data_IF_371736631206
#
_entry.id   IF_371736631206
#
_cell.length_a   1.000
_cell.length_b   1.000
_cell.length_c   1.000
_cell.angle_alpha   90.00
_cell.angle_beta   90.00
_cell.angle_gamma   90.00
#
_symmetry.space_group_name_H-M   'P 1'
#
loop_
_entity.id
_entity.type
_entity.pdbx_description
1 polymer ?
#
# COMPACT_ATOMS: atom_id res chain seq x y z
N UNK A 1 -10.23 -15.51 10.71
CA UNK A 1 -9.19 -15.09 11.01
C UNK A 1 -8.77 -13.85 10.90
N UNK A 2 -7.95 -13.68 11.92
CA UNK A 2 -7.17 -11.79 11.83
C UNK A 2 -6.34 -11.83 10.77
N UNK A 3 -6.15 -10.68 10.39
CA UNK A 3 -5.71 -10.60 8.79
C UNK A 3 -5.24 -9.13 9.26
N UNK A 4 -4.13 -8.37 9.13
CA UNK A 4 -3.40 -7.63 8.75
C UNK A 4 -3.08 -7.36 7.38
N UNK A 5 -3.85 -6.41 6.86
CA UNK A 5 -4.06 -5.29 5.43
C UNK A 5 -3.27 -4.60 5.25
N UNK A 6 -2.61 -4.84 3.98
CA UNK A 6 -1.78 -3.23 3.72
C UNK A 6 -2.47 -2.76 2.20
N UNK A 7 -3.25 -1.30 2.22
CA UNK A 7 -3.37 -0.64 1.20
C UNK A 7 -2.32 0.03 0.82
N UNK A 8 -1.57 -0.45 -0.26
CA UNK A 8 0.12 0.03 -0.72
C UNK A 8 0.04 0.08 -2.03
N UNK A 9 0.73 1.57 -2.13
CA UNK A 9 1.07 2.19 -3.61
C UNK A 9 1.85 3.66 -3.06
N UNK A 10 2.72 3.87 -4.28
CA UNK A 10 3.18 5.50 -4.30
C UNK A 10 1.84 6.36 -4.02
N UNK A 11 2.22 7.76 -3.55
CA UNK A 11 1.74 8.85 -3.66
C UNK A 11 0.23 8.98 -5.25
N UNK A 12 -0.88 9.59 -5.03
CA UNK A 12 -1.25 9.12 -6.20
C UNK A 12 -2.27 7.94 -7.18
N UNK A 13 -1.72 7.12 -6.36
CA UNK A 13 -2.27 5.64 -6.97
C UNK A 13 -3.69 5.27 -6.42
N UNK A 14 -4.31 5.77 -6.02
CA UNK A 14 -5.56 5.78 -5.49
C UNK A 14 -6.02 4.68 -4.39
N UNK A 15 -4.97 4.69 -3.26
CA UNK A 15 -5.19 3.70 -2.22
C UNK A 15 -6.70 4.24 -1.54
N UNK A 16 -7.16 5.28 -1.22
CA UNK A 16 -8.33 5.34 -0.52
C UNK A 16 -9.63 4.97 -1.41
N UNK A 17 -9.49 5.31 -1.85
CA UNK A 17 -10.17 5.06 -3.35
C UNK A 17 -10.91 3.58 -3.28
N UNK A 18 -9.37 2.87 -3.97
CA UNK A 18 -9.18 1.65 -3.74
C UNK A 18 -9.80 0.77 -2.46
N UNK A 19 -9.53 1.19 -1.19
CA UNK A 19 -10.52 1.16 -0.03
C UNK A 19 -11.78 1.16 -0.33
N UNK A 20 -12.33 2.14 -0.96
CA UNK A 20 -13.97 2.11 -1.10
C UNK A 20 -14.24 1.27 -1.85
N UNK A 21 -13.45 0.79 -2.37
CA UNK A 21 -14.20 -0.27 -3.96
C UNK A 21 -14.08 -1.81 -2.94
N UNK A 22 -12.92 -1.98 -2.21
CA UNK A 22 -12.98 -3.03 -1.26
C UNK A 22 -14.15 -3.36 -0.26
N UNK A 23 -14.31 -2.36 0.26
CA UNK A 23 -15.43 -1.77 1.28
C UNK A 23 -16.88 -2.41 0.46
N UNK A 24 -17.11 -1.56 -0.82
CA UNK A 24 -18.56 -1.94 -1.14
C UNK A 24 -18.48 -3.07 -2.12
N UNK A 25 -17.25 -4.05 -2.23
CA UNK A 25 -17.43 -5.57 -2.41
C UNK A 25 -17.83 -6.21 -1.31
N UNK A 26 -17.72 -5.35 0.36
CA UNK A 26 -18.08 -6.66 1.06
C UNK A 26 -16.59 -7.08 2.13
N UNK A 27 -15.37 -6.80 1.97
CA UNK A 27 -14.65 -7.14 2.05
C UNK A 27 -13.88 -6.53 3.47
N UNK A 28 -13.80 -7.43 4.88
CA UNK A 28 -13.79 -7.03 5.83
C UNK A 28 -12.24 -6.32 6.38
N UNK A 29 -12.29 -5.41 6.39
CA UNK A 29 -10.97 -4.56 6.17
C UNK A 29 -10.77 -4.11 8.34
N UNK A 30 -11.68 -4.25 8.94
CA UNK A 30 -11.57 -4.08 9.98
C UNK A 30 -11.07 -2.98 10.55
N UNK A 31 -10.62 -2.22 11.77
CA UNK A 31 -9.95 -1.07 11.87
C UNK A 31 -9.24 -0.14 10.87
N UNK A 32 -9.31 0.88 10.26
CA UNK A 32 -8.55 1.67 9.19
C UNK A 32 -7.63 2.75 9.91
N UNK A 33 -6.13 2.47 9.71
CA UNK A 33 -5.37 3.63 9.62
C UNK A 33 -4.67 3.87 8.42
N UNK A 34 -5.32 5.18 8.45
CA UNK A 34 -4.93 6.17 7.05
C UNK A 34 -3.99 7.32 7.55
N UNK A 35 -2.44 7.19 7.66
CA UNK A 35 -1.09 8.34 8.46
C UNK A 35 -1.88 9.38 7.61
N UNK A 36 -2.08 9.45 6.33
CA UNK A 36 -2.24 10.84 6.09
C UNK A 36 -3.87 11.61 6.65
N UNK A 37 -4.86 10.24 6.77
CA UNK A 37 -6.09 10.95 7.29
C UNK A 37 -5.89 11.56 8.75
N UNK A 38 -5.08 10.59 9.93
CA UNK A 38 -4.44 10.72 10.90
C UNK A 38 -3.72 12.47 11.01
N UNK A 39 -2.80 12.80 9.55
CA UNK A 39 -2.10 13.90 10.11
C UNK A 39 -3.01 14.79 9.68
N UNK A 40 -4.21 14.66 8.58
CA UNK A 40 -4.84 16.14 8.52
C UNK A 40 -5.86 16.56 9.98
N UNK A 41 -6.12 15.55 11.31
CA UNK A 41 -6.46 15.42 12.08
C UNK A 41 -5.81 16.06 13.21
N UNK A 42 -4.58 15.67 13.01
CA UNK A 42 -3.34 16.62 13.76
C UNK A 42 -2.78 17.40 13.57
N UNK A 43 -3.37 18.50 13.10
CA UNK A 43 -2.73 19.44 11.69
C UNK A 43 -2.23 19.62 10.99
N UNK A 44 -1.70 18.44 10.22
CA UNK A 44 -0.81 17.98 8.96
C UNK A 44 0.76 17.97 10.27
N UNK A 45 0.57 17.67 11.74
CA UNK A 45 1.92 16.95 11.83
C UNK A 45 2.06 15.54 11.90
N UNK A 46 3.21 15.31 10.68
CA UNK A 46 3.33 13.79 10.16
C UNK A 46 3.89 12.84 11.46
N UNK A 47 5.13 13.44 12.24
CA UNK A 47 5.21 12.54 13.01
C UNK A 47 4.56 12.29 14.05
N UNK A 48 3.98 13.26 14.82
CA UNK A 48 2.57 12.62 15.76
C UNK A 48 1.69 11.59 14.76
N UNK A 49 1.42 11.86 13.73
CA UNK A 49 0.22 10.99 13.11
C UNK A 49 1.25 9.90 13.00
N UNK A 50 2.38 9.42 12.70
CA UNK A 50 3.35 8.31 12.13
C UNK A 50 3.16 7.57 13.48
N UNK A 51 3.49 8.28 14.69
CA UNK A 51 3.17 7.75 16.38
C UNK A 51 1.95 7.48 16.57
N UNK A 52 1.11 7.77 16.13
CA UNK A 52 -0.64 7.83 16.74
C UNK A 52 -0.55 6.51 15.25
N UNK A 53 -0.79 6.30 14.10
CA UNK A 53 -0.63 5.40 13.28
C UNK A 53 -0.65 3.85 13.96
N UNK A 54 1.01 3.91 14.70
CA UNK A 54 1.80 3.10 15.26
C UNK A 54 1.07 2.32 16.21
N UNK A 55 0.55 3.29 17.34
CA UNK A 55 0.37 2.52 18.37
C UNK A 55 -1.18 2.40 17.96
N UNK A 56 -2.22 2.63 17.24
CA UNK A 56 -3.54 2.36 16.43
C UNK A 56 -3.13 0.52 16.42
N UNK A 57 -2.38 0.89 15.27
CA UNK A 57 -2.14 -1.15 14.44
C UNK A 57 -1.68 -1.35 16.07
N UNK A 58 -0.69 -1.46 16.79
CA UNK A 58 -0.59 -1.70 18.02
C UNK A 58 -1.55 -2.07 18.96
N UNK A 59 -2.62 -1.40 19.12
CA UNK A 59 -3.46 -1.94 20.10
C UNK A 59 -4.25 -2.86 19.29
N UNK A 60 -5.25 -2.36 17.80
CA UNK A 60 -5.43 -4.06 17.24
C UNK A 60 -5.25 -5.24 17.36
N UNK A 61 -3.88 -5.41 16.88
CA UNK A 61 -2.41 -6.56 17.34
C UNK A 61 -2.74 -6.99 18.47
N UNK A 62 -3.04 -6.65 19.79
CA UNK A 62 -3.02 -6.72 20.63
C UNK A 62 -4.32 -7.28 21.10
N UNK A 63 -5.35 -6.61 20.45
CA UNK A 63 -6.73 -6.64 20.69
C UNK A 63 -7.62 -8.40 19.95
N UNK A 64 -6.40 -8.60 18.89
CA UNK A 64 -7.07 -9.98 17.66
C UNK A 64 -7.90 -8.89 16.93
N UNK A 65 -7.67 -8.21 16.57
CA UNK A 65 -8.52 -7.40 15.88
C UNK A 65 -8.20 -7.72 14.45
N UNK A 66 -8.82 -7.68 13.12
CA UNK A 66 -8.39 -6.78 11.56
C UNK A 66 -7.91 -5.80 11.71
N UNK A 67 -6.95 -5.20 11.14
CA UNK A 67 -6.59 -4.15 10.75
C UNK A 67 -5.96 -3.69 9.26
N UNK A 68 -6.27 -2.87 8.79
CA UNK A 68 -6.24 -2.46 7.67
C UNK A 68 -4.96 -0.83 7.48
N UNK A 69 -4.13 -0.74 6.71
CA UNK A 69 -3.17 -0.02 7.21
C UNK A 69 -3.01 0.61 5.30
N UNK A 70 -3.30 1.70 5.30
CA UNK A 70 -2.54 2.43 3.98
C UNK A 70 -1.31 2.72 4.31
N UNK A 71 -0.14 2.50 3.11
CA UNK A 71 1.20 3.12 3.05
C UNK A 71 1.30 3.03 2.22
N UNK A 72 2.64 3.87 1.76
CA UNK A 72 3.67 3.97 0.42
C UNK A 72 4.31 2.86 0.63
N UNK A 73 4.65 1.94 1.83
CA UNK A 73 5.51 1.19 2.24
C UNK A 73 7.21 1.80 1.94
N UNK A 74 7.40 3.26 2.34
CA UNK A 74 8.21 3.73 2.53
C UNK A 74 9.32 3.57 3.77
N UNK A 75 8.29 3.66 4.78
CA UNK A 75 8.49 3.55 6.42
C UNK A 75 9.37 2.31 6.82
N UNK A 76 10.54 2.39 7.36
CA UNK A 76 10.98 1.05 8.12
C UNK A 76 9.84 0.46 9.12
N UNK A 77 8.83 1.25 10.04
CA UNK A 77 7.93 1.19 10.46
C UNK A 77 6.87 -0.11 10.22
N UNK A 78 6.59 0.02 8.92
CA UNK A 78 5.96 -0.73 8.17
C UNK A 78 5.92 -2.26 8.38
N UNK A 79 7.49 -2.43 7.84
CA UNK A 79 7.94 -3.83 7.80
C UNK A 79 8.07 -4.42 9.70
N UNK A 80 8.05 -3.41 10.16
CA UNK A 80 8.18 -4.08 11.94
C UNK A 80 7.45 -4.22 12.22
N UNK A 81 5.80 -3.62 12.05
CA UNK A 81 4.27 -3.73 12.76
C UNK A 81 4.23 -5.26 11.85
N UNK A 82 4.31 -5.46 10.64
CA UNK A 82 3.93 -6.61 10.21
C UNK A 82 4.79 -7.82 11.03
N UNK A 83 6.26 -7.77 11.13
CA UNK A 83 7.29 -8.93 11.58
C UNK A 83 6.23 -8.95 13.41
N UNK A 84 5.63 -8.15 14.15
CA UNK A 84 5.00 -8.27 15.43
C UNK A 84 3.56 -8.79 15.12
N UNK A 85 2.53 -8.72 13.76
CA UNK A 85 1.39 -9.40 13.59
C UNK A 85 1.55 -10.83 13.10
N UNK A 86 2.89 -11.40 12.74
CA UNK A 86 3.20 -12.79 12.16
C UNK A 86 3.30 -13.12 12.99
N UNK A 87 3.78 -12.70 14.42
CA UNK A 87 4.74 -13.53 15.32
C UNK A 87 3.10 -13.73 16.77
N UNK A 88 1.94 -13.05 16.10
CA UNK A 88 0.58 -12.77 17.37
C UNK A 88 -0.15 -14.07 16.32
N UNK A 89 0.52 -14.39 14.72
CA UNK A 89 -0.40 -15.07 14.35
C UNK A 89 -1.43 -14.74 13.49
N UNK A 90 -1.14 -13.48 12.80
CA UNK A 90 -1.65 -12.68 11.97
C UNK A 90 -1.80 -13.32 10.37
N UNK A 91 -2.39 -13.29 9.31
CA UNK A 91 -2.21 -13.39 8.23
C UNK A 91 -2.16 -12.14 7.44
N UNK A 92 -1.02 -12.04 6.92
CA UNK A 92 -0.70 -10.60 5.80
C UNK A 92 -1.29 -10.70 4.64
N UNK A 93 -1.76 -9.54 4.06
CA UNK A 93 -2.46 -9.67 2.96
C UNK A 93 -2.24 -8.42 2.35
N UNK A 94 -1.60 -7.99 0.87
CA UNK A 94 -1.31 -6.63 0.78
C UNK A 94 -1.87 -6.60 -0.52
N UNK A 95 -2.91 -5.61 -0.92
CA UNK A 95 -3.35 -4.77 -2.20
C UNK A 95 -2.17 -3.69 -2.92
N UNK A 96 -1.49 -4.24 -3.56
CA UNK A 96 -0.77 -3.06 -3.92
C UNK A 96 -1.12 -2.47 -5.63
N UNK A 97 -1.54 -0.99 -5.72
CA UNK A 97 -2.14 -0.16 -6.84
C UNK A 97 -0.70 0.63 -6.90
N UNK A 98 -0.49 0.02 -8.30
CA UNK A 98 0.77 0.56 -9.33
C UNK A 98 0.51 1.31 -10.24
N UNK A 99 1.10 2.25 -11.03
CA UNK A 99 0.83 3.26 -12.13
C UNK A 99 2.03 3.20 -13.07
N UNK A 100 1.98 2.98 -13.88
CA UNK A 100 3.57 3.50 -15.28
C UNK A 100 4.25 4.11 -14.97
N UNK A 101 3.38 5.57 -14.67
CA UNK A 101 4.60 6.73 -14.29
C UNK A 101 4.85 7.53 -13.03
N UNK A 102 5.61 8.31 -12.78
CA UNK A 102 5.63 8.93 -11.94
C UNK A 102 4.93 10.81 -12.19
N UNK A 103 4.59 11.04 -13.43
CA UNK A 103 4.23 12.17 -13.80
C UNK A 103 2.51 11.90 -13.67
N UNK A 104 1.99 10.83 -14.07
CA UNK A 104 0.32 10.91 -13.47
C UNK A 104 0.32 10.36 -11.67
N UNK A 105 1.32 10.04 -10.87
CA UNK A 105 0.94 10.11 -9.66
C UNK A 105 1.46 12.22 -9.23
N UNK A 106 2.20 12.65 -10.02
CA UNK A 106 2.07 14.14 -9.92
C UNK A 106 0.96 14.88 -10.40
N UNK A 107 0.51 14.40 -11.60
CA UNK A 107 -0.91 15.10 -12.12
C UNK A 107 -1.84 14.45 -11.07
N UNK A 108 -2.07 13.34 -10.44
CA UNK A 108 -3.06 13.36 -9.52
C UNK A 108 -3.34 13.74 -8.23
N UNK A 109 -2.09 14.06 -7.64
CA UNK A 109 -1.37 14.59 -6.69
C UNK A 109 -2.07 16.39 -6.70
N UNK A 110 -1.56 16.62 -7.70
CA UNK A 110 -1.81 17.94 -8.57
C UNK A 110 -3.27 18.51 -8.23
N UNK A 111 -4.30 17.66 -8.93
CA UNK A 111 -5.54 17.42 -9.48
C UNK A 111 -6.62 17.50 -7.69
N UNK A 112 -6.19 16.91 -7.05
CA UNK A 112 -6.09 16.36 -5.42
C UNK A 112 -6.19 17.77 -4.32
N UNK A 113 -5.18 18.36 -5.01
CA UNK A 113 -4.95 19.66 -4.14
C UNK A 113 -5.73 20.75 -4.36
N UNK A 114 -5.89 20.74 -5.68
CA UNK A 114 -6.88 22.03 -6.47
C UNK A 114 -8.22 21.74 -6.23
N UNK A 115 -8.44 20.61 -5.16
CA UNK A 115 -9.71 19.88 -4.87
C UNK A 115 -9.93 20.09 -3.50
N UNK A 116 -8.49 20.89 -2.71
CA UNK A 116 -8.96 21.16 -1.21
C UNK A 116 -7.94 20.21 -0.82
N UNK A 117 -7.28 19.13 -1.20
CA UNK A 117 -6.66 17.88 -0.18
C UNK A 117 -5.34 17.74 -0.45
N UNK A 118 -4.40 17.16 0.68
CA UNK A 118 -3.24 17.35 1.09
C UNK A 118 -2.21 17.40 -0.20
N UNK A 119 -1.28 18.23 0.27
CA UNK A 119 -0.21 18.35 -1.48
C UNK A 119 0.72 17.29 -0.65
N UNK A 120 1.86 16.86 -1.20
CA UNK A 120 2.87 16.25 -1.36
C UNK A 120 4.24 17.05 -2.00
N UNK A 121 5.28 17.32 -1.64
CA UNK A 121 6.09 17.82 -2.61
C UNK A 121 6.96 16.89 -3.07
N UNK A 122 6.68 17.19 -5.28
CA UNK A 122 7.15 16.78 -5.95
C UNK A 122 8.10 16.11 -5.96
N UNK A 123 9.42 16.23 -5.07
CA UNK A 123 10.61 15.28 -5.09
C UNK A 123 10.29 14.57 -3.84
N UNK A 124 9.53 14.07 -3.30
CA UNK A 124 9.28 13.09 -1.96
C UNK A 124 7.77 12.39 -2.99
N UNK A 125 7.18 12.52 -4.13
CA UNK A 125 6.93 11.60 -4.68
C UNK A 125 7.72 11.15 -5.55
N UNK A 126 8.52 11.64 -6.40
CA UNK A 126 9.16 11.29 -7.21
C UNK A 126 10.41 10.08 -6.47
N UNK A 127 10.94 10.65 -5.36
CA UNK A 127 11.74 9.73 -4.58
C UNK A 127 11.26 8.28 -4.50
N UNK A 128 9.90 8.20 -3.47
CA UNK A 128 9.20 7.51 -3.53
C UNK A 128 9.17 6.36 -4.66
N UNK A 129 8.63 7.25 -5.64
CA UNK A 129 8.30 6.27 -6.93
C UNK A 129 8.99 5.52 -7.91
N UNK A 130 10.94 6.34 -7.50
CA UNK A 130 12.12 6.00 -7.72
C UNK A 130 12.19 4.34 -7.27
N UNK A 131 12.20 4.48 -6.05
CA UNK A 131 12.35 3.38 -5.01
C UNK A 131 11.14 2.51 -4.60
N UNK A 132 10.05 2.28 -5.30
CA UNK A 132 8.56 1.84 -5.25
C UNK A 132 9.57 0.08 -5.24
N UNK A 133 9.83 -0.62 -5.59
CA UNK A 133 10.07 -1.75 -5.93
C UNK A 133 10.97 -2.25 -4.89
N UNK A 134 12.05 -1.54 -4.41
CA UNK A 134 13.05 -1.92 -3.26
C UNK A 134 12.59 -2.06 -2.27
N UNK A 135 10.97 -1.00 -2.29
CA UNK A 135 10.18 -0.97 -0.88
C UNK A 135 9.53 -2.07 -1.23
N UNK A 136 8.93 -2.60 -2.05
CA UNK A 136 8.05 -3.81 -2.51
C UNK A 136 9.02 -5.28 -2.05
N UNK A 137 9.80 -5.25 -2.38
CA UNK A 137 11.15 -6.08 -1.98
C UNK A 137 11.32 -6.53 -0.53
N UNK A 138 11.18 -5.47 -0.14
CA UNK A 138 11.51 -5.31 1.55
C UNK A 138 10.17 -6.26 2.44
N UNK A 139 9.21 -6.07 1.87
CA UNK A 139 7.48 -6.24 2.18
C UNK A 139 6.81 -7.67 1.48
N UNK A 140 6.97 -7.71 0.45
CA UNK A 140 6.72 -9.18 0.02
C UNK A 140 6.63 -10.40 0.22
N UNK A 141 8.08 -10.56 0.94
CA UNK A 141 8.59 -12.00 1.24
C UNK A 141 7.94 -11.95 2.91
N UNK A 142 7.13 -11.09 3.14
CA UNK A 142 6.75 -11.32 4.79
C UNK A 142 5.01 -11.13 4.76
N UNK A 143 4.66 -11.45 3.37
CA UNK A 143 3.19 -11.42 3.15
C UNK A 143 2.95 -12.74 2.54
N UNK A 144 2.08 -13.39 2.88
CA UNK A 144 1.18 -14.70 2.87
C UNK A 144 0.28 -14.35 1.21
N UNK A 145 -0.59 -13.21 1.41
CA UNK A 145 -0.47 -13.23 -0.41
C UNK A 145 -0.67 -11.57 -0.86
N UNK A 146 -0.26 -11.59 -1.95
CA UNK A 146 -0.07 -10.32 -2.44
C UNK A 146 -1.11 -10.03 -3.83
N UNK A 147 -1.76 -8.83 -3.94
CA UNK A 147 -2.49 -8.97 -5.36
C UNK A 147 -2.37 -7.62 -5.66
N UNK A 148 -1.78 -7.39 -6.88
CA UNK A 148 -1.31 -6.41 -7.82
C UNK A 148 -3.01 -5.68 -8.57
N UNK A 149 -2.72 -4.44 -8.45
CA UNK A 149 -3.73 -3.70 -8.82
C UNK A 149 -2.88 -2.65 -10.00
N UNK A 150 -3.20 -2.40 -11.18
CA UNK A 150 -2.71 -1.29 -12.04
C UNK A 150 -4.00 -0.38 -12.02
N UNK A 151 -3.93 0.69 -11.69
CA UNK A 151 -4.56 2.15 -11.82
C UNK A 151 -4.36 3.09 -12.43
N UNK A 152 -3.95 2.90 -13.94
CA UNK A 152 -3.51 4.17 -14.83
C UNK A 152 -4.95 4.17 -15.83
N UNK A 153 -5.95 3.46 -15.68
CA UNK A 153 -7.27 3.46 -16.08
C UNK A 153 -8.41 2.54 -15.50
N UNK A 154 -8.47 2.79 -14.08
CA UNK A 154 -9.44 2.36 -13.18
C UNK A 154 -8.51 1.41 -12.76
N UNK A 155 -9.14 0.93 -11.57
CA UNK A 155 -8.47 -0.50 -10.74
C UNK A 155 -8.82 -2.07 -11.75
N UNK A 156 -7.44 -2.39 -11.72
CA UNK A 156 -7.52 -3.91 -12.97
C UNK A 156 -6.42 -5.06 -12.18
N UNK A 157 -6.91 -5.87 -11.79
CA UNK A 157 -6.06 -6.67 -11.24
C UNK A 157 -4.99 -7.17 -12.31
N UNK A 158 -3.34 -7.10 -11.98
CA UNK A 158 -3.09 -7.73 -12.91
C UNK A 158 -1.76 -8.99 -12.24
N UNK A 159 -1.41 -9.18 -11.22
CA UNK A 159 -1.26 -9.84 -10.83
C UNK A 159 -1.22 -10.24 -9.49
N UNK A 160 -1.05 -11.56 -8.99
CA UNK A 160 -1.06 -11.81 -7.45
C UNK A 160 0.33 -13.07 -7.03
N UNK A 161 0.66 -12.87 -5.91
CA UNK A 161 1.75 -13.70 -5.59
C UNK A 161 0.97 -14.23 -4.42
N UNK A 162 0.93 -15.93 -4.18
CA UNK A 162 0.43 -16.65 -3.27
C UNK A 162 1.10 -18.18 -2.85
N UNK A 163 1.55 -17.92 -1.44
CA UNK A 163 3.06 -19.03 -1.43
C UNK A 163 4.52 -18.81 -1.97
N UNK A 164 4.46 -17.32 -2.53
CA UNK A 164 5.85 -16.95 -3.04
C UNK A 164 5.60 -17.34 -4.52
N UNK A 165 4.45 -17.87 -4.70
CA UNK A 165 4.61 -17.93 -6.48
C UNK A 165 3.79 -16.67 -7.07
N UNK A 166 4.64 -15.50 -8.45
CA UNK A 166 4.01 -15.03 -8.76
C UNK A 166 3.00 -15.76 -10.09
N UNK A 167 2.03 -14.99 -10.46
CA UNK A 167 1.24 -15.14 -11.33
C UNK A 167 0.24 -14.19 -11.99
N UNK A 168 0.43 -13.66 -13.23
CA UNK A 168 -0.33 -13.00 -14.17
C UNK A 168 -1.81 -13.57 -13.90
N UNK A 169 -2.64 -12.33 -13.69
CA UNK A 169 -3.68 -12.59 -13.57
C UNK A 169 -4.74 -12.84 -14.95
N UNK A 170 -4.37 -11.98 -15.39
CA UNK A 170 -5.02 -11.56 -17.11
C UNK A 170 -4.00 -11.60 -18.04
N UNK A 171 -4.43 -10.96 -19.53
CA UNK A 171 -4.04 -10.38 -20.25
C UNK A 171 -3.07 -9.51 -20.71
N UNK A 172 -3.60 -8.32 -19.55
CA UNK A 172 -3.50 -7.31 -19.65
C UNK A 172 -1.88 -6.75 -18.82
N UNK A 173 -1.25 -6.26 -19.04
CA UNK A 173 0.18 -6.73 -18.77
C UNK A 173 0.71 -4.68 -18.44
N UNK A 174 0.56 -3.93 -17.87
CA UNK A 174 1.17 -2.73 -17.25
C UNK A 174 2.84 -2.55 -17.61
N UNK A 175 3.38 -1.76 -17.83
CA UNK A 175 4.91 -2.04 -17.84
C UNK A 175 5.57 -2.01 -16.43
N UNK A 176 5.09 -1.48 -15.43
CA UNK A 176 5.55 -1.45 -14.07
C UNK A 176 5.18 -2.61 -13.54
N UNK A 177 4.59 -3.83 -13.39
CA UNK A 177 4.31 -5.05 -13.20
C UNK A 177 5.49 -6.33 -14.16
N UNK A 178 5.58 -5.93 -15.34
CA UNK A 178 6.18 -6.53 -15.75
C UNK A 178 8.20 -6.15 -15.64
N UNK A 179 7.94 -4.83 -15.83
CA UNK A 179 9.43 -4.64 -15.07
C UNK A 179 9.80 -5.38 -13.59
N UNK A 180 8.66 -5.01 -12.97
CA UNK A 180 8.89 -5.82 -11.58
C UNK A 180 9.64 -7.23 -11.19
N UNK A 181 8.13 -7.98 -12.12
CA UNK A 181 8.74 -9.57 -12.47
C UNK A 181 10.01 -9.67 -13.00
N UNK A 182 10.60 -8.54 -13.97
CA UNK A 182 11.74 -9.43 -14.68
C UNK A 182 12.66 -9.11 -13.78
N UNK A 183 12.62 -7.63 -13.05
CA UNK A 183 13.65 -7.50 -12.09
C UNK A 183 13.90 -8.46 -10.71
N UNK A 184 13.08 -9.23 -10.56
CA UNK A 184 13.26 -10.51 -9.42
C UNK A 184 13.82 -11.87 -10.13
N UNK A 185 13.27 -12.15 -11.76
CA UNK A 185 13.90 -13.00 -12.31
C UNK A 185 15.64 -13.02 -12.30
N UNK A 186 16.17 -11.83 -12.21
CA UNK A 186 17.43 -11.44 -12.58
C UNK A 186 18.57 -11.34 -11.39
N UNK A 187 17.92 -11.46 -10.30
CA UNK A 187 18.22 -11.32 -8.85
C UNK A 187 18.29 -12.87 -8.15
N UNK A 188 17.80 -13.86 -8.77
CA UNK A 188 17.75 -15.29 -8.12
C UNK A 188 18.81 -15.89 -9.04
#
# INVERSE_FOLDING_TARGET
MKEYILIAGVNGTGKSSFRGVLEGQGVPLGHIVDPDLIAKQNNFNELAAGKQAVREIQNCLKNGETVTQETTLSSHQVRKSIIKAKEQGYRIVMYYIGLNTKYESIYRIANRVRKGGHDIPPDDVIRRFTHRFEALDRIVPLCDKVIFYDNDNGFVKVAEITDGTFRYTNGYRPDWIVEYHHNKQTEQ
#
